data_IF_656432215475
#
_entry.id   IF_656432215475
#
_cell.length_a   1.000
_cell.length_b   1.000
_cell.length_c   1.000
_cell.angle_alpha   90.00
_cell.angle_beta   90.00
_cell.angle_gamma   90.00
#
_symmetry.space_group_name_H-M   'P 1'
#
loop_
_entity.id
_entity.type
_entity.pdbx_description
1 polymer ?
#
# COMPACT_ATOMS: atom_id res chain seq x y z
N UNK A 1 43.08 19.27 -5.67
CA UNK A 1 41.81 19.64 -5.90
C UNK A 1 40.90 18.04 -6.29
N UNK A 2 41.75 16.88 -5.40
CA UNK A 2 40.18 15.88 -5.81
C UNK A 2 39.55 15.79 -4.53
N UNK A 3 39.68 16.41 -3.33
CA UNK A 3 39.29 16.32 -2.00
C UNK A 3 38.26 17.28 -1.46
N UNK A 4 37.99 18.31 -2.05
CA UNK A 4 37.11 19.41 -2.47
C UNK A 4 35.80 18.51 -3.13
N UNK A 5 35.79 18.22 -3.88
CA UNK A 5 34.54 17.00 -4.94
C UNK A 5 33.84 16.29 -3.72
N UNK A 6 34.73 15.67 -3.02
CA UNK A 6 34.36 14.77 -2.32
C UNK A 6 33.60 15.17 -1.17
N UNK A 7 34.26 16.43 -0.29
CA UNK A 7 33.71 17.14 0.61
C UNK A 7 31.96 17.48 0.14
N UNK A 8 31.94 18.15 -1.10
CA UNK A 8 30.87 18.67 -1.28
C UNK A 8 29.83 18.51 -2.01
N UNK A 9 30.09 16.82 -2.25
CA UNK A 9 29.30 15.49 -2.46
C UNK A 9 29.08 14.76 -1.34
N UNK A 10 29.16 15.01 -0.09
CA UNK A 10 29.21 14.72 1.08
C UNK A 10 27.93 15.60 1.61
N UNK A 11 28.26 16.95 1.53
CA UNK A 11 26.78 17.88 1.86
C UNK A 11 25.88 17.84 0.87
N UNK A 12 26.45 17.29 -0.05
CA UNK A 12 25.11 16.83 -1.15
C UNK A 12 23.91 16.08 -0.60
N UNK A 13 24.76 14.95 -0.59
CA UNK A 13 23.83 13.72 0.12
C UNK A 13 23.44 13.78 1.68
N UNK A 14 24.12 14.78 2.24
CA UNK A 14 23.67 14.46 3.45
C UNK A 14 22.19 16.15 3.21
N UNK A 15 22.74 17.14 2.62
CA UNK A 15 21.36 17.63 2.26
C UNK A 15 20.18 16.95 2.39
N UNK A 16 20.42 16.44 0.74
CA UNK A 16 19.57 15.30 0.17
C UNK A 16 18.96 14.31 1.13
N UNK A 17 19.74 14.02 1.84
CA UNK A 17 19.24 13.15 3.04
C UNK A 17 17.97 13.85 3.89
N UNK A 18 18.14 15.03 4.68
CA UNK A 18 17.25 15.70 5.17
C UNK A 18 16.16 16.04 4.53
N UNK A 19 16.35 16.54 3.60
CA UNK A 19 15.12 17.07 2.70
C UNK A 19 14.26 15.79 2.49
N UNK A 20 14.35 14.48 1.97
CA UNK A 20 14.06 13.15 1.53
C UNK A 20 13.11 13.11 3.40
N UNK A 21 14.29 12.79 4.52
CA UNK A 21 13.25 12.82 5.79
C UNK A 21 12.27 14.14 5.86
N UNK A 22 12.47 15.30 5.46
CA UNK A 22 11.37 16.16 6.18
C UNK A 22 10.36 16.33 5.26
N UNK A 23 10.50 15.88 3.85
CA UNK A 23 9.14 15.43 2.63
C UNK A 23 8.57 14.13 3.30
N UNK A 24 8.93 13.33 3.82
CA UNK A 24 8.25 12.07 4.40
C UNK A 24 7.25 12.57 5.94
N UNK A 25 8.14 12.98 6.87
CA UNK A 25 7.23 13.60 7.80
C UNK A 25 6.13 14.45 6.99
N UNK A 26 6.40 15.27 6.66
CA UNK A 26 5.16 16.10 6.13
C UNK A 26 4.10 15.15 5.50
N UNK A 27 4.79 14.84 4.76
CA UNK A 27 3.18 13.85 3.65
C UNK A 27 2.48 12.55 5.42
N UNK A 28 3.04 12.27 5.92
CA UNK A 28 2.92 11.84 6.98
C UNK A 28 2.10 12.42 8.05
N UNK A 29 2.54 13.54 8.73
CA UNK A 29 1.74 14.33 9.47
C UNK A 29 0.52 14.59 8.41
N UNK A 30 0.21 14.77 6.88
CA UNK A 30 -0.37 14.94 6.02
C UNK A 30 -1.97 14.37 6.29
N UNK A 31 -1.34 13.17 6.28
CA UNK A 31 -2.04 11.76 6.07
C UNK A 31 -2.76 11.74 7.54
N UNK A 32 -2.14 11.49 8.48
CA UNK A 32 -2.48 11.14 9.98
C UNK A 32 -3.60 12.21 10.36
N UNK A 33 -3.51 14.03 9.64
CA UNK A 33 -4.76 14.41 10.09
C UNK A 33 -5.77 14.08 8.81
N UNK A 34 -5.93 13.55 7.73
CA UNK A 34 -7.05 13.00 7.27
C UNK A 34 -8.37 12.23 8.28
N UNK A 35 -9.57 12.95 8.04
CA UNK A 35 -10.73 11.78 8.60
C UNK A 35 -10.11 10.42 7.95
N UNK A 36 -10.49 9.87 9.32
CA UNK A 36 -9.95 8.30 9.50
C UNK A 36 -10.21 7.34 8.19
N UNK A 37 -11.77 7.48 7.57
CA UNK A 37 -12.09 7.13 6.35
C UNK A 37 -11.34 7.52 5.27
N UNK A 38 -10.68 8.51 5.39
CA UNK A 38 -9.81 8.83 3.83
C UNK A 38 -8.47 8.33 4.45
N UNK A 39 -7.61 7.85 5.43
CA UNK A 39 -6.37 7.46 5.67
C UNK A 39 -6.55 6.07 5.11
N UNK A 40 -6.25 6.23 3.70
CA UNK A 40 -6.11 4.33 2.97
C UNK A 40 -5.08 3.71 2.96
N UNK A 41 -4.43 2.76 2.69
CA UNK A 41 -3.57 2.05 2.91
C UNK A 41 -2.68 2.17 1.93
N UNK A 42 -3.33 2.70 0.45
CA UNK A 42 -3.31 2.61 -0.74
C UNK A 42 -2.11 3.93 -0.63
N UNK A 43 -2.55 4.78 0.01
CA UNK A 43 -1.84 6.60 -0.07
C UNK A 43 -0.76 6.14 0.86
N UNK A 44 -1.09 5.37 1.96
CA UNK A 44 0.77 5.25 3.14
C UNK A 44 1.47 4.66 2.30
N UNK A 45 0.91 3.55 1.53
CA UNK A 45 2.37 2.69 0.61
C UNK A 45 2.62 3.46 -0.64
N UNK A 46 1.86 5.00 -1.25
CA UNK A 46 2.35 5.76 -1.93
C UNK A 46 3.39 6.64 -1.19
N UNK A 47 3.33 6.91 -0.11
CA UNK A 47 3.84 7.97 0.58
C UNK A 47 5.47 6.87 1.18
N UNK A 48 5.30 5.78 1.58
CA UNK A 48 7.00 5.05 1.56
C UNK A 48 7.66 4.92 0.46
N UNK A 49 6.42 4.19 -0.90
CA UNK A 49 7.37 4.24 -1.94
C UNK A 49 7.72 5.46 -2.21
N UNK A 50 7.01 6.65 -2.28
CA UNK A 50 7.73 8.43 -2.63
C UNK A 50 9.30 8.10 -1.98
N UNK A 51 9.36 7.64 -0.64
CA UNK A 51 10.47 8.29 -0.04
C UNK A 51 11.72 7.37 -0.65
N UNK A 52 11.82 5.60 -0.88
CA UNK A 52 12.65 5.21 -2.25
C UNK A 52 12.30 5.69 -3.45
N UNK A 53 11.63 6.18 -4.31
CA UNK A 53 11.71 7.04 -5.45
C UNK A 53 10.71 7.55 -5.46
N UNK A 54 11.09 8.71 -5.97
CA UNK A 54 10.22 10.05 -5.76
C UNK A 54 8.73 10.62 -6.52
N UNK A 55 9.55 10.10 -7.62
CA UNK A 55 8.62 10.01 -9.23
C UNK A 55 7.43 9.01 -8.87
N UNK A 56 6.98 8.30 -7.87
CA UNK A 56 6.48 6.92 -8.04
C UNK A 56 4.63 7.73 -8.06
N UNK A 57 4.00 7.88 -8.88
CA UNK A 57 2.36 8.18 -9.31
C UNK A 57 1.78 6.94 -8.16
N UNK A 58 0.69 7.57 -7.33
CA UNK A 58 -0.53 7.34 -6.75
C UNK A 58 -0.71 5.66 -7.67
N UNK A 59 -1.09 5.78 -8.96
CA UNK A 59 -1.56 5.38 -10.37
C UNK A 59 -0.96 3.57 -10.14
N UNK A 60 0.09 3.94 -9.92
CA UNK A 60 0.95 2.93 -10.74
C UNK A 60 0.90 1.89 -8.84
N UNK A 61 0.59 2.71 -7.59
CA UNK A 61 0.64 1.71 -6.52
C UNK A 61 -1.22 1.02 -6.87
N UNK A 62 -2.15 2.39 -6.98
CA UNK A 62 -3.22 1.25 -6.91
C UNK A 62 -3.36 0.62 -7.97
N UNK A 63 -2.44 0.40 -9.10
CA UNK A 63 -3.03 -0.66 -9.86
C UNK A 63 -2.71 -2.13 -9.71
N UNK A 64 -1.20 -1.36 -8.73
CA UNK A 64 -0.38 -2.68 -8.63
C UNK A 64 -1.79 -3.43 -7.37
N UNK A 65 -2.09 -3.20 -6.73
CA UNK A 65 -3.15 -3.44 -5.62
C UNK A 65 -4.07 -3.98 -6.37
N UNK A 66 -4.60 -3.83 -7.43
CA UNK A 66 -5.81 -4.12 -8.02
C UNK A 66 -5.29 -5.21 -8.29
N UNK A 67 -4.26 -5.68 -9.13
CA UNK A 67 -3.36 -6.91 -9.84
C UNK A 67 -3.67 -7.63 -8.68
N UNK A 68 -3.15 -7.64 -7.53
CA UNK A 68 -2.94 -8.27 -6.24
C UNK A 68 -4.62 -9.13 -5.48
N UNK A 69 -5.36 -8.10 -5.88
CA UNK A 69 -6.89 -8.07 -5.55
C UNK A 69 -7.36 -9.27 -6.30
N UNK A 70 -7.04 -9.07 -7.54
CA UNK A 70 -7.89 -9.76 -8.70
C UNK A 70 -7.31 -11.51 -8.79
N UNK A 71 -5.71 -11.36 -8.62
CA UNK A 71 -4.93 -12.73 -7.81
C UNK A 71 -5.58 -13.38 -6.42
N UNK A 72 -6.13 -12.47 -5.92
CA UNK A 72 -6.51 -12.90 -4.51
C UNK A 72 -7.51 -13.51 -4.96
N UNK A 73 -8.43 -13.15 -5.34
CA UNK A 73 -10.31 -13.58 -5.82
C UNK A 73 -10.03 -14.43 -6.73
N UNK A 74 -9.52 -14.84 -7.69
CA UNK A 74 -8.95 -16.11 -8.61
C UNK A 74 -8.41 -17.16 -7.91
N UNK A 75 -7.38 -16.87 -6.74
CA UNK A 75 -6.84 -18.06 -5.99
C UNK A 75 -8.26 -18.53 -5.31
N UNK A 76 -8.90 -17.69 -4.62
CA UNK A 76 -9.91 -17.62 -3.28
C UNK A 76 -11.02 -18.63 -3.81
N UNK A 77 -11.87 -18.05 -5.21
CA UNK A 77 -12.79 -18.72 -6.05
C UNK A 77 -12.20 -20.20 -5.73
N UNK A 78 -11.33 -20.41 -6.31
CA UNK A 78 -10.75 -21.61 -6.70
C UNK A 78 -10.70 -22.64 -6.05
N UNK A 79 -10.25 -21.98 -4.08
CA UNK A 79 -10.08 -22.79 -2.85
C UNK A 79 -11.45 -22.76 -2.66
N UNK A 80 -12.19 -21.86 -2.20
CA UNK A 80 -13.04 -21.52 -1.19
C UNK A 80 -14.65 -20.87 -2.08
N UNK A 81 -14.87 -21.68 -2.89
CA UNK A 81 -15.85 -21.03 -3.90
C UNK A 81 -17.50 -20.70 -3.35
N UNK A 82 -17.32 -20.96 -1.83
CA UNK A 82 -18.46 -20.80 -0.83
C UNK A 82 -18.12 -19.47 -0.44
N UNK A 83 -16.73 -19.36 -0.42
CA UNK A 83 -16.96 -18.11 0.51
C UNK A 83 -17.47 -16.91 0.83
N UNK A 84 -18.10 -16.08 1.80
CA UNK A 84 -19.00 -15.40 1.76
C UNK A 84 -18.33 -13.53 0.42
N UNK A 85 -17.25 -13.68 0.82
CA UNK A 85 -16.73 -12.63 -0.03
C UNK A 85 -16.88 -11.98 -1.56
N UNK A 86 -17.50 -13.51 -2.22
CA UNK A 86 -18.16 -13.78 -3.58
C UNK A 86 -19.77 -13.10 -3.30
N UNK A 87 -20.48 -13.37 -2.46
CA UNK A 87 -21.84 -12.19 -2.63
C UNK A 87 -21.59 -11.20 -1.93
N UNK A 88 -20.34 -10.29 -1.44
CA UNK A 88 -20.19 -9.20 -1.54
C UNK A 88 -20.43 -8.14 -2.93
N UNK A 89 -21.23 -7.38 -3.07
CA UNK A 89 -21.97 -6.54 -4.01
C UNK A 89 -20.49 -5.47 -4.74
N UNK A 90 -20.00 -5.08 -6.11
CA UNK A 90 -19.39 -4.53 -6.40
C UNK A 90 -19.79 -3.23 -5.77
N UNK A 91 -20.72 -2.27 -5.87
CA UNK A 91 -20.69 -1.23 -4.77
C UNK A 91 -20.33 -1.50 -3.12
N UNK A 92 -20.55 -2.29 -2.76
CA UNK A 92 -19.63 -2.68 -1.54
C UNK A 92 -18.13 -2.55 -1.32
N UNK A 93 -17.49 -3.27 -2.68
CA UNK A 93 -16.04 -2.96 -2.54
C UNK A 93 -15.97 -1.87 -3.26
N UNK A 94 -16.61 -1.12 -3.76
CA UNK A 94 -16.10 0.73 -4.60
C UNK A 94 -16.41 1.30 -2.59
N UNK A 95 -17.30 0.81 -1.92
CA UNK A 95 -17.29 1.48 -0.65
C UNK A 95 -16.09 1.33 0.08
N UNK A 96 -15.27 0.16 0.17
CA UNK A 96 -14.18 -0.21 0.65
C UNK A 96 -13.23 0.15 0.13
N UNK A 97 -13.13 0.54 -1.05
CA UNK A 97 -11.37 0.90 -1.94
C UNK A 97 -11.69 2.32 -1.87
N UNK A 98 -12.57 3.13 -1.41
CA UNK A 98 -12.45 4.07 -1.19
C UNK A 98 -12.48 5.06 -0.20
N UNK A 99 -12.80 4.07 1.36
CA UNK A 99 -13.15 4.32 2.33
C UNK A 99 -12.05 3.41 3.56
N UNK A 100 -11.42 3.76 4.20
CA UNK A 100 -10.74 2.89 5.90
C UNK A 100 -12.20 2.18 6.27
N UNK A 101 -12.72 0.77 6.58
CA UNK A 101 -13.46 0.57 7.37
C UNK A 101 -12.53 -0.29 8.70
N UNK A 102 -13.28 0.06 9.57
CA UNK A 102 -13.07 -0.87 11.16
C UNK A 102 -13.58 -2.15 11.22
N UNK A 103 -14.72 -2.15 10.05
CA UNK A 103 -15.66 -3.80 10.56
C UNK A 103 -14.62 -4.50 9.81
N UNK A 104 -15.15 -5.82 10.51
CA UNK A 104 -14.70 -7.05 10.69
C UNK A 104 -16.21 -7.95 9.66
N UNK A 105 -16.00 -7.83 8.61
CA UNK A 105 -17.26 -8.45 7.62
C UNK A 105 -17.03 -10.26 7.61
N UNK A 106 -16.09 -10.72 7.45
CA UNK A 106 -15.98 -12.43 7.74
C UNK A 106 -15.52 -12.62 9.32
N UNK A 107 -15.95 -14.41 9.02
CA UNK A 107 -15.46 -14.61 10.19
C UNK A 107 -14.39 -15.01 10.15
N UNK A 108 -13.23 -15.15 11.66
CA UNK A 108 -12.14 -16.21 12.03
C UNK A 108 -11.48 -17.04 10.52
N UNK A 109 -12.84 -17.92 10.09
CA UNK A 109 -11.70 -19.17 8.99
C UNK A 109 -11.56 -18.12 8.01
N UNK A 110 -12.87 -17.47 7.91
CA UNK A 110 -12.60 -16.57 6.14
C UNK A 110 -11.52 -15.91 5.86
N UNK A 111 -11.35 -14.77 7.28
CA UNK A 111 -10.28 -14.17 6.85
C UNK A 111 -8.53 -15.26 7.45
N UNK A 112 -8.95 -16.12 7.50
CA UNK A 112 -7.20 -17.36 7.85
C UNK A 112 -7.40 -17.51 6.02
N UNK A 113 -8.48 -17.51 5.36
CA UNK A 113 -8.43 -17.88 3.80
C UNK A 113 -7.83 -16.74 3.47
N UNK A 114 -8.39 -15.62 3.51
CA UNK A 114 -7.99 -14.51 2.78
C UNK A 114 -6.47 -14.21 2.73
N UNK A 115 -5.89 -14.10 3.81
CA UNK A 115 -4.62 -14.32 4.48
C UNK A 115 -3.63 -14.97 4.39
N UNK A 116 -4.03 -16.52 4.08
CA UNK A 116 -3.30 -17.28 3.45
C UNK A 116 -3.49 -17.04 2.26
N UNK A 117 -4.43 -16.79 1.46
CA UNK A 117 -4.20 -16.94 -0.16
C UNK A 117 -3.51 -15.95 -0.28
N UNK A 118 -3.38 -14.59 -0.16
CA UNK A 118 -2.45 -13.06 0.26
C UNK A 118 -1.56 -13.41 0.47
N UNK A 119 -0.98 -14.21 1.43
CA UNK A 119 0.79 -14.72 1.90
C UNK A 119 1.07 -15.39 0.83
N UNK A 120 0.11 -16.39 0.03
CA UNK A 120 1.01 -17.22 -1.57
C UNK A 120 0.82 -16.31 -2.08
N UNK A 121 0.16 -15.01 -2.62
CA UNK A 121 1.00 -14.29 -3.66
C UNK A 121 1.97 -13.39 -3.57
N UNK A 122 2.19 -12.78 -2.50
CA UNK A 122 2.76 -12.30 -1.89
C UNK A 122 4.14 -12.79 -1.97
N UNK A 123 4.46 -13.91 -1.50
CA UNK A 123 5.67 -14.81 -1.13
C UNK A 123 6.24 -15.78 -2.20
N UNK A 124 4.83 -15.82 -3.18
CA UNK A 124 5.18 -16.90 -4.10
C UNK A 124 6.02 -16.09 -5.54
N UNK A 125 6.28 -14.79 -5.70
CA UNK A 125 7.01 -14.09 -6.13
C UNK A 125 8.45 -13.61 -5.48
N UNK A 126 8.43 -13.84 -4.58
CA UNK A 126 10.05 -13.88 -3.95
C UNK A 126 10.58 -15.55 -3.69
#
# INVERSE_FOLDING_TARGET
SHNTNLTVKYYFDLIYHWLKQYRLAYKQIKFIHMPKEKQLLEKEITIIAQYFQPSIPYSIIDTWLDDIVQKVLSRLENKYPTHSIFLTSSEQFTLWRNNNINDDFWNKTEVEEIMCTLKQIIFSKL
#
